data_IF_746579702349
#
_entry.id   IF_746579702349
#
_cell.length_a   1.000
_cell.length_b   1.000
_cell.length_c   1.000
_cell.angle_alpha   90.00
_cell.angle_beta   90.00
_cell.angle_gamma   90.00
#
_symmetry.space_group_name_H-M   'P 1'
#
loop_
_entity.id
_entity.type
_entity.pdbx_description
1 polymer ?
#
# COMPACT_ATOMS: atom_id res chain seq x y z
N UNK A 1 26.59 22.72 7.87
CA UNK A 1 25.05 22.65 7.75
C UNK A 1 24.41 21.60 7.68
N UNK A 2 23.72 21.62 9.30
CA UNK A 2 22.96 21.18 9.97
C UNK A 2 22.38 22.29 11.31
N UNK A 3 21.32 22.70 11.50
CA UNK A 3 21.45 24.05 12.39
C UNK A 3 19.75 23.54 12.62
N UNK A 4 18.45 23.27 12.22
CA UNK A 4 17.10 23.31 12.26
C UNK A 4 16.90 21.79 12.87
N UNK A 5 17.39 21.13 12.42
CA UNK A 5 17.04 19.73 12.83
C UNK A 5 17.83 19.61 14.31
N UNK A 6 18.77 20.50 14.98
CA UNK A 6 18.70 20.01 16.32
C UNK A 6 17.86 21.38 16.58
N UNK A 7 17.27 21.92 16.55
CA UNK A 7 15.62 22.46 17.25
C UNK A 7 14.86 21.63 17.95
N UNK A 8 14.89 20.59 17.07
CA UNK A 8 13.45 19.75 17.34
C UNK A 8 13.63 18.34 17.05
N UNK A 9 14.18 17.78 18.38
CA UNK A 9 14.77 16.24 18.35
C UNK A 9 13.38 14.77 17.89
N UNK A 10 13.71 14.06 17.67
CA UNK A 10 12.60 13.43 16.54
C UNK A 10 11.88 12.37 17.15
N UNK A 11 10.66 12.03 17.14
CA UNK A 11 10.28 11.11 17.26
C UNK A 11 9.05 10.48 15.50
N UNK A 12 9.35 9.91 15.33
CA UNK A 12 8.31 8.76 14.30
C UNK A 12 6.99 9.53 14.03
N UNK A 13 6.28 10.28 14.49
CA UNK A 13 5.29 10.50 14.23
C UNK A 13 4.93 11.67 13.46
N UNK A 14 4.28 11.91 12.19
CA UNK A 14 4.05 13.11 11.55
C UNK A 14 2.68 13.27 11.93
N UNK A 15 1.95 14.52 12.38
CA UNK A 15 1.64 15.57 11.39
C UNK A 15 1.68 16.63 11.88
N UNK A 16 1.33 16.75 13.33
CA UNK A 16 0.74 17.77 13.86
C UNK A 16 1.95 18.71 14.05
N UNK A 17 3.04 18.29 14.74
CA UNK A 17 4.47 18.87 15.40
C UNK A 17 5.22 19.12 14.28
N UNK A 18 5.46 18.42 13.47
CA UNK A 18 6.22 18.77 12.27
C UNK A 18 5.28 19.96 11.45
N UNK A 19 4.21 20.12 11.01
CA UNK A 19 3.49 21.26 10.76
C UNK A 19 3.94 21.97 11.47
N UNK A 20 3.21 21.97 12.62
CA UNK A 20 4.03 23.31 13.51
C UNK A 20 5.30 24.01 13.13
N UNK A 21 6.20 22.83 13.18
CA UNK A 21 7.74 22.86 13.37
C UNK A 21 7.82 23.76 11.69
N UNK A 22 7.74 23.14 10.80
CA UNK A 22 7.67 23.61 9.39
C UNK A 22 7.22 25.33 8.88
N UNK A 23 5.76 24.90 10.08
CA UNK A 23 5.45 26.77 9.65
C UNK A 23 6.08 27.66 10.98
N UNK A 24 6.69 27.25 12.04
CA UNK A 24 7.48 28.20 12.53
C UNK A 24 8.94 28.67 11.68
N UNK A 25 9.48 27.70 11.58
CA UNK A 25 10.83 27.17 10.32
C UNK A 25 10.74 28.54 9.50
N UNK A 26 9.29 28.11 8.45
CA UNK A 26 8.81 29.03 7.19
C UNK A 26 8.76 30.41 7.84
N UNK A 27 8.10 31.30 9.39
CA UNK A 27 7.71 32.50 9.74
C UNK A 27 9.10 32.86 10.13
N UNK A 28 9.95 32.22 10.72
CA UNK A 28 11.22 32.71 11.02
C UNK A 28 12.69 33.15 9.81
N UNK A 29 12.21 32.13 8.99
CA UNK A 29 13.20 32.33 7.95
C UNK A 29 12.70 32.12 6.48
N UNK A 30 11.67 33.04 6.15
CA UNK A 30 10.84 33.29 4.85
C UNK A 30 11.90 33.61 3.67
N UNK A 31 13.35 34.12 3.77
CA UNK A 31 14.18 33.36 2.67
C UNK A 31 14.53 32.19 2.12
N UNK A 32 14.25 31.17 2.97
CA UNK A 32 14.80 30.43 2.70
C UNK A 32 13.77 29.21 2.02
N UNK A 33 12.48 29.68 1.89
CA UNK A 33 11.57 29.24 0.91
C UNK A 33 11.18 29.56 -0.55
N UNK A 34 10.87 29.26 -1.47
CA UNK A 34 10.97 29.04 -2.48
C UNK A 34 9.48 29.09 -3.10
N UNK A 35 8.63 30.49 -3.64
CA UNK A 35 7.81 30.16 -4.07
C UNK A 35 7.35 29.74 -5.26
N UNK A 36 6.52 28.51 -5.51
CA UNK A 36 5.97 27.78 -6.48
C UNK A 36 4.42 28.63 -7.47
N UNK A 37 4.46 29.60 -8.24
CA UNK A 37 3.13 29.49 -9.08
C UNK A 37 2.94 28.53 -9.70
N UNK A 38 1.48 28.23 -8.76
CA UNK A 38 1.00 26.89 -9.43
C UNK A 38 0.56 26.90 -10.61
N UNK A 39 0.24 26.75 -11.91
CA UNK A 39 -0.76 26.23 -13.09
C UNK A 39 -2.00 25.58 -13.17
N UNK A 40 -2.92 26.29 -13.51
CA UNK A 40 -4.03 24.96 -13.54
C UNK A 40 -4.16 23.33 -14.02
N UNK A 41 -2.90 23.58 -15.02
CA UNK A 41 -2.67 22.14 -16.10
C UNK A 41 -1.85 21.56 -14.63
N UNK A 42 -0.91 21.88 -13.90
CA UNK A 42 0.02 21.00 -13.03
C UNK A 42 -1.39 20.97 -11.71
N UNK A 43 -2.05 21.54 -11.41
CA UNK A 43 -3.23 21.32 -10.85
C UNK A 43 -4.09 20.07 -10.96
N UNK A 44 -4.32 19.98 -12.14
CA UNK A 44 -5.04 18.77 -12.84
C UNK A 44 -4.25 17.47 -12.84
N UNK A 45 -2.93 18.03 -13.43
CA UNK A 45 -2.14 16.57 -13.09
C UNK A 45 -2.01 15.25 -12.09
N UNK A 46 -1.44 16.71 -10.83
CA UNK A 46 -1.08 16.16 -9.68
C UNK A 46 -2.50 15.21 -9.24
N UNK A 47 -4.11 16.42 -9.50
CA UNK A 47 -5.28 15.64 -9.09
C UNK A 47 -5.29 14.39 -9.76
N UNK A 48 -4.96 14.25 -11.32
CA UNK A 48 -5.04 13.05 -11.72
C UNK A 48 -4.16 12.07 -11.15
N UNK A 49 -3.06 12.35 -10.46
CA UNK A 49 -1.88 11.30 -9.82
C UNK A 49 -2.62 10.74 -8.30
N UNK A 50 -3.17 11.83 -7.57
CA UNK A 50 -3.65 11.45 -6.71
C UNK A 50 -5.17 10.66 -6.56
N UNK A 51 -5.74 10.60 -7.30
CA UNK A 51 -6.84 9.68 -7.91
C UNK A 51 -6.41 8.43 -8.19
N UNK A 52 -5.13 8.57 -9.25
CA UNK A 52 -4.59 7.25 -9.29
C UNK A 52 -4.17 6.14 -7.86
N UNK A 53 -3.65 7.29 -7.05
CA UNK A 53 -3.26 6.25 -6.10
C UNK A 53 -4.20 6.03 -4.48
N UNK A 54 -5.53 6.76 -5.22
CA UNK A 54 -6.46 6.52 -4.47
C UNK A 54 -7.02 4.78 -4.63
N UNK A 55 -7.41 4.98 -6.37
CA UNK A 55 -7.61 3.97 -6.67
C UNK A 55 -7.22 2.59 -6.43
N UNK A 56 -6.21 2.82 -6.54
CA UNK A 56 -4.66 1.58 -6.63
C UNK A 56 -4.67 1.53 -5.18
N UNK A 57 -5.04 1.75 -4.48
CA UNK A 57 -4.82 1.75 -2.96
C UNK A 57 -6.53 1.21 -2.09
N UNK A 58 -7.45 1.55 -3.04
CA UNK A 58 -8.71 0.40 -3.21
C UNK A 58 -8.55 -0.45 -3.71
N UNK A 59 -7.85 -0.46 -4.64
CA UNK A 59 -7.54 -2.01 -5.47
C UNK A 59 -6.57 -2.64 -4.83
N UNK A 60 -5.62 -2.71 -4.30
CA UNK A 60 -4.90 -3.34 -3.23
C UNK A 60 -5.63 -4.04 -1.89
N UNK A 61 -6.40 -3.11 -1.75
CA UNK A 61 -7.57 -3.37 -0.47
C UNK A 61 -7.80 -4.69 -0.76
N UNK A 62 -8.58 -4.55 -1.62
CA UNK A 62 -9.52 -5.47 -2.50
C UNK A 62 -9.53 -6.85 -2.62
N UNK A 63 -8.11 -6.76 -3.44
CA UNK A 63 -7.06 -7.77 -3.49
C UNK A 63 -7.05 -8.48 -1.74
N UNK A 64 -6.42 -7.79 -1.06
CA UNK A 64 -6.18 -8.22 -0.06
C UNK A 64 -7.48 -8.96 0.99
N UNK A 65 -8.47 -8.41 0.63
CA UNK A 65 -9.43 -8.70 0.96
C UNK A 65 -9.83 -10.29 0.27
N UNK A 66 -9.66 -10.27 -0.81
CA UNK A 66 -10.32 -11.77 -1.80
C UNK A 66 -9.41 -12.60 -1.08
N UNK A 67 -7.92 -12.65 -1.21
CA UNK A 67 -6.73 -13.53 -0.54
C UNK A 67 -7.32 -13.70 0.44
N UNK A 68 -7.69 -12.82 1.59
CA UNK A 68 -7.83 -13.11 2.69
C UNK A 68 -9.30 -14.28 3.04
N UNK A 69 -10.15 -13.81 2.47
CA UNK A 69 -11.31 -14.65 2.09
C UNK A 69 -11.10 -16.31 1.27
N UNK A 70 -10.22 -16.23 0.45
CA UNK A 70 -9.66 -17.49 -0.08
C UNK A 70 -8.39 -18.61 1.25
N UNK A 71 -8.08 -17.86 1.88
CA UNK A 71 -7.39 -18.24 3.12
C UNK A 71 -7.78 -18.65 3.95
N UNK A 72 -9.15 -18.56 4.27
CA UNK A 72 -9.95 -18.61 5.25
C UNK A 72 -10.92 -19.51 5.10
N UNK A 73 -11.31 -19.79 3.87
CA UNK A 73 -11.37 -21.38 3.38
C UNK A 73 -10.92 -22.76 3.08
N UNK A 74 -9.76 -22.18 2.95
CA UNK A 74 -8.50 -23.51 2.87
C UNK A 74 -8.28 -23.86 4.44
N UNK A 75 -8.18 -22.65 5.37
CA UNK A 75 -8.01 -22.56 6.60
C UNK A 75 -9.08 -23.55 7.58
N UNK A 76 -10.34 -23.20 7.02
CA UNK A 76 -11.59 -23.60 8.06
C UNK A 76 -11.62 -24.87 7.62
N UNK A 77 -11.29 -25.53 6.02
CA UNK A 77 -11.57 -26.74 5.72
C UNK A 77 -10.51 -27.72 6.60
N UNK A 78 -9.29 -27.06 7.34
CA UNK A 78 -8.06 -28.08 8.19
C UNK A 78 -8.77 -28.47 9.63
N UNK A 79 -8.45 -29.82 9.23
CA UNK A 79 -9.56 -30.55 10.20
C UNK A 79 -9.00 -29.74 11.86
N UNK A 80 -7.99 -29.02 11.93
CA UNK A 80 -7.67 -29.08 13.42
C UNK A 80 -7.81 -27.67 13.52
N UNK A 81 -8.53 -26.51 12.57
CA UNK A 81 -8.78 -25.16 12.65
C UNK A 81 -9.37 -24.82 13.84
N UNK A 82 -10.34 -25.45 14.23
CA UNK A 82 -11.04 -24.53 15.50
C UNK A 82 -10.42 -24.96 16.79
N UNK A 83 -9.16 -25.83 17.20
CA UNK A 83 -8.60 -26.08 18.54
C UNK A 83 -7.68 -24.92 18.06
N UNK A 84 -6.88 -24.51 17.22
CA UNK A 84 -5.96 -23.41 17.25
C UNK A 84 -6.63 -22.24 17.08
N UNK A 85 -7.61 -21.77 16.90
CA UNK A 85 -8.27 -20.34 16.87
C UNK A 85 -8.99 -20.27 18.31
N UNK A 86 -8.95 -21.29 19.22
CA UNK A 86 -9.45 -20.89 20.59
C UNK A 86 -8.43 -21.19 21.61
N UNK A 87 -7.20 -20.61 21.14
CA UNK A 87 -6.28 -20.45 21.83
C UNK A 87 -5.74 -19.05 21.95
N UNK A 88 -5.76 -18.86 23.19
CA UNK A 88 -5.68 -16.76 23.45
C UNK A 88 -4.07 -16.79 22.39
N UNK A 89 -4.11 -15.82 21.34
CA UNK A 89 -3.46 -15.26 20.73
C UNK A 89 -2.99 -16.15 19.46
N UNK A 90 -3.75 -16.51 18.78
CA UNK A 90 -3.85 -17.61 17.86
C UNK A 90 -5.13 -17.48 16.83
N UNK A 91 -4.91 -15.91 15.55
CA UNK A 91 -6.09 -15.67 14.96
C UNK A 91 -6.04 -16.47 13.67
N UNK A 92 -6.72 -16.16 12.52
CA UNK A 92 -7.21 -16.98 11.84
C UNK A 92 -5.99 -16.97 10.79
N UNK A 93 -5.10 -15.65 10.58
CA UNK A 93 -3.50 -14.86 10.23
C UNK A 93 -2.76 -15.73 10.66
N UNK A 94 -2.56 -16.16 11.81
CA UNK A 94 -1.54 -17.17 12.67
C UNK A 94 -1.69 -18.61 12.33
N UNK A 95 -3.12 -19.09 12.23
CA UNK A 95 -3.28 -20.19 11.87
C UNK A 95 -2.66 -20.17 10.37
N UNK A 96 -3.24 -19.78 9.67
CA UNK A 96 -2.78 -19.71 8.37
C UNK A 96 -1.45 -20.20 8.23
N UNK A 97 -0.54 -19.21 8.92
CA UNK A 97 0.70 -19.14 8.89
C UNK A 97 1.52 -20.83 9.75
N UNK A 98 1.02 -20.97 11.12
CA UNK A 98 1.40 -22.09 11.22
C UNK A 98 0.82 -23.05 10.30
N UNK A 99 -0.32 -23.56 9.44
CA UNK A 99 -0.27 -24.17 8.90
C UNK A 99 0.86 -24.61 7.58
N UNK A 100 1.05 -23.42 6.76
CA UNK A 100 2.27 -23.27 6.00
C UNK A 100 3.43 -23.65 5.97
N UNK A 101 3.94 -23.56 6.98
CA UNK A 101 5.33 -23.20 7.77
C UNK A 101 5.18 -24.90 8.69
N UNK A 102 4.40 -25.16 9.07
CA UNK A 102 4.31 -26.74 9.67
C UNK A 102 3.96 -27.91 8.68
N UNK A 103 3.01 -27.47 7.97
CA UNK A 103 2.33 -28.67 7.53
C UNK A 103 2.99 -28.82 6.37
N UNK A 104 3.53 -27.90 5.66
CA UNK A 104 4.10 -27.22 4.24
C UNK A 104 4.94 -28.33 3.82
N UNK A 105 5.29 -29.99 4.45
CA UNK A 105 5.64 -30.83 3.88
C UNK A 105 4.99 -31.84 3.41
N UNK A 106 3.88 -31.75 3.24
CA UNK A 106 2.35 -32.52 2.91
C UNK A 106 1.58 -32.11 1.75
N UNK A 107 1.11 -30.93 1.79
CA UNK A 107 0.27 -30.33 0.57
C UNK A 107 0.80 -30.20 -0.85
N UNK A 108 0.87 -31.78 -1.33
CA UNK A 108 0.76 -32.04 -2.60
C UNK A 108 -0.09 -31.13 -3.50
N UNK A 109 0.03 -30.16 -3.98
CA UNK A 109 -1.09 -29.26 -4.61
C UNK A 109 -0.21 -30.09 -6.12
N UNK A 110 -1.84 -31.34 -6.44
CA UNK A 110 -1.62 -31.19 -7.67
C UNK A 110 -2.28 -30.07 -8.52
N UNK A 111 -1.36 -29.51 -9.08
CA UNK A 111 -0.61 -28.23 -10.41
C UNK A 111 -2.53 -28.82 -11.16
N UNK A 112 -3.38 -28.07 -10.90
CA UNK A 112 -4.22 -28.00 -12.37
C UNK A 112 -4.07 -26.50 -13.24
N UNK A 113 -2.78 -26.64 -13.88
CA UNK A 113 -2.40 -25.29 -14.78
C UNK A 113 -3.89 -25.00 -15.88
N UNK A 114 -5.04 -24.79 -15.72
CA UNK A 114 -5.61 -24.18 -16.90
C UNK A 114 -6.53 -22.73 -16.81
N UNK A 115 -6.34 -22.00 -15.48
CA UNK A 115 -7.37 -20.79 -15.35
C UNK A 115 -6.30 -19.71 -15.14
N UNK A 116 -5.10 -19.27 -16.23
CA UNK A 116 -4.73 -17.90 -16.18
C UNK A 116 -4.81 -17.75 -17.64
N UNK A 117 -6.36 -17.30 -17.80
CA UNK A 117 -6.86 -16.35 -18.82
C UNK A 117 -6.48 -15.18 -19.25
N UNK A 118 -5.22 -14.65 -20.01
CA UNK A 118 -4.69 -13.75 -20.00
C UNK A 118 -5.70 -12.57 -19.89
N UNK A 119 -5.64 -11.14 -18.92
CA UNK A 119 -5.53 -9.47 -19.44
C UNK A 119 -4.49 -9.27 -19.97
N UNK A 120 -4.30 -9.83 -21.14
CA UNK A 120 -4.11 -8.52 -21.87
C UNK A 120 -4.79 -7.19 -21.83
N UNK A 121 -4.33 -6.14 -21.53
CA UNK A 121 -4.20 -4.92 -21.78
C UNK A 121 -3.65 -4.20 -22.47
N UNK A 122 -4.21 -4.26 -23.60
CA UNK A 122 -3.81 -3.43 -25.08
C UNK A 122 -3.44 -2.19 -24.87
N UNK A 123 -2.04 -1.37 -24.21
CA UNK A 123 -2.35 -0.55 -24.27
C UNK A 123 -2.09 0.28 -25.77
N UNK A 124 -2.36 1.21 -25.99
CA UNK A 124 -2.57 1.70 -27.42
C UNK A 124 -1.41 2.62 -27.43
N UNK A 125 -0.32 2.84 -28.55
CA UNK A 125 0.82 3.94 -28.41
C UNK A 125 0.28 4.85 -28.68
N UNK A 126 0.56 6.01 -27.93
CA UNK A 126 0.66 7.33 -28.01
C UNK A 126 1.25 7.70 -29.34
N UNK A 127 0.44 8.50 -30.14
CA UNK A 127 0.60 8.65 -31.36
C UNK A 127 1.07 10.41 -31.05
N UNK A 128 2.28 10.95 -31.20
CA UNK A 128 2.57 12.02 -30.83
C UNK A 128 2.10 12.60 -32.63
N UNK A 129 1.05 13.70 -32.81
CA UNK A 129 0.87 14.64 -33.35
C UNK A 129 1.66 15.63 -32.86
N UNK A 130 2.89 16.37 -33.16
CA UNK A 130 3.56 17.43 -33.54
C UNK A 130 3.48 17.97 -35.01
N UNK A 131 3.14 19.26 -35.53
CA UNK A 131 3.48 19.69 -36.82
C UNK A 131 2.60 19.72 -38.19
N UNK A 132 1.67 19.97 -38.51
CA UNK A 132 1.73 21.58 -39.13
C UNK A 132 0.44 22.21 -39.25
#
# INVERSE_FOLDING_TARGET
MRRVADLHPGQAKTDARDAYIIADTARTMPHTLRGITIADEHIAELSMLCGFDDDLTAQLTEQRADIEAEILTVVDAHPRTCVRTSMPGIGVRTAARILTEVVGKKLHIRRTPSLIRRHHTSNPPIRNLHSR
#
